data_IF_003549916509
#
_entry.id   IF_003549916509
#
_cell.length_a   1.000
_cell.length_b   1.000
_cell.length_c   1.000
_cell.angle_alpha   90.00
_cell.angle_beta   90.00
_cell.angle_gamma   90.00
#
_symmetry.space_group_name_H-M   'P 1'
#
loop_
_entity.id
_entity.type
_entity.pdbx_description
1 polymer ?
#
# COMPACT_ATOMS: atom_id res chain seq x y z
N UNK A 1 9.21 6.64 17.28
CA UNK A 1 9.32 8.88 16.93
C UNK A 1 10.51 8.81 17.78
N UNK A 2 11.47 9.30 16.88
CA UNK A 2 12.90 9.96 17.60
C UNK A 2 12.66 11.54 17.33
N UNK A 3 12.82 12.01 18.67
CA UNK A 3 12.33 13.77 18.86
C UNK A 3 14.31 14.35 18.51
N UNK A 4 14.07 15.41 18.56
CA UNK A 4 15.08 16.59 18.03
C UNK A 4 16.15 15.94 17.73
N UNK A 5 17.20 15.55 18.74
CA UNK A 5 18.61 15.56 18.38
C UNK A 5 19.19 14.68 17.40
N UNK A 6 18.27 13.65 16.98
CA UNK A 6 19.10 12.49 16.40
C UNK A 6 18.81 12.76 14.91
N UNK A 7 18.02 13.86 14.18
CA UNK A 7 17.01 14.18 13.46
C UNK A 7 17.97 14.50 12.08
N UNK A 8 18.98 15.37 12.57
CA UNK A 8 20.28 16.02 11.38
C UNK A 8 20.96 14.49 10.46
N UNK A 9 20.63 13.67 11.30
CA UNK A 9 21.35 12.54 10.42
C UNK A 9 20.40 12.42 9.04
N UNK A 10 19.38 12.61 8.85
CA UNK A 10 18.09 11.99 8.56
C UNK A 10 17.71 13.48 7.35
N UNK A 11 18.29 14.46 7.61
CA UNK A 11 18.26 15.28 6.39
C UNK A 11 17.83 16.91 7.49
N UNK A 12 18.22 18.09 6.90
CA UNK A 12 18.24 19.53 7.24
C UNK A 12 16.71 19.67 7.70
N UNK A 13 15.79 19.15 7.32
CA UNK A 13 14.54 20.19 7.40
C UNK A 13 13.41 19.16 8.12
N UNK A 14 13.99 18.63 9.49
CA UNK A 14 13.27 17.37 10.06
C UNK A 14 12.67 17.85 11.58
N UNK A 15 12.32 19.43 11.28
CA UNK A 15 11.32 20.05 12.02
C UNK A 15 10.38 19.17 12.88
N UNK A 16 9.86 18.42 11.99
CA UNK A 16 7.93 17.74 12.47
C UNK A 16 8.66 16.06 12.66
N UNK A 17 9.80 16.17 12.74
CA UNK A 17 10.53 14.45 13.56
C UNK A 17 10.60 13.52 12.30
N UNK A 18 11.02 12.40 12.77
CA UNK A 18 11.47 11.07 11.49
C UNK A 18 10.82 10.00 12.01
N UNK A 19 10.00 9.82 10.88
CA UNK A 19 9.67 7.95 10.58
C UNK A 19 10.50 7.03 10.38
N UNK A 20 11.05 6.52 11.42
CA UNK A 20 12.36 5.47 10.68
C UNK A 20 11.41 4.02 9.81
N UNK A 21 11.75 3.29 9.38
CA UNK A 21 11.08 2.20 8.66
C UNK A 21 11.59 1.28 8.53
N UNK A 22 11.76 0.19 9.77
CA UNK A 22 12.56 -0.54 9.67
C UNK A 22 12.43 -1.72 8.67
N UNK A 23 13.12 -1.86 7.56
CA UNK A 23 13.01 -2.95 6.85
C UNK A 23 13.17 -4.49 7.60
N UNK A 24 12.49 -5.63 7.69
CA UNK A 24 12.93 -6.89 8.36
C UNK A 24 14.04 -7.21 8.73
N UNK A 25 13.93 -7.62 10.15
CA UNK A 25 14.92 -8.61 10.57
C UNK A 25 15.96 -9.28 10.18
N UNK A 26 17.01 -9.46 9.95
CA UNK A 26 18.18 -10.49 9.67
C UNK A 26 17.71 -11.64 10.42
N UNK A 27 17.28 -12.82 9.10
CA UNK A 27 16.85 -14.00 10.09
C UNK A 27 18.42 -15.33 10.91
N UNK A 28 18.07 -15.71 11.88
CA UNK A 28 18.76 -16.52 11.77
C UNK A 28 19.99 -17.50 11.40
N UNK A 29 21.09 -17.56 11.45
CA UNK A 29 22.20 -18.23 10.57
C UNK A 29 21.66 -19.60 10.35
N UNK A 30 21.96 -19.96 8.66
CA UNK A 30 21.79 -20.98 7.99
C UNK A 30 19.58 -21.74 8.09
N UNK A 31 19.27 -20.91 8.20
CA UNK A 31 17.60 -20.78 8.28
C UNK A 31 16.99 -19.98 7.15
N UNK A 32 15.85 -20.67 6.49
CA UNK A 32 14.11 -20.04 5.91
C UNK A 32 14.01 -19.48 7.25
N UNK A 33 13.30 -18.43 6.62
CA UNK A 33 11.91 -17.88 7.94
C UNK A 33 11.09 -17.30 7.07
N UNK A 34 9.75 -17.74 7.14
CA UNK A 34 8.65 -16.62 6.44
C UNK A 34 7.34 -16.46 7.21
N UNK A 35 6.42 -15.94 6.75
CA UNK A 35 5.48 -15.57 8.08
C UNK A 35 4.77 -14.94 6.47
N UNK A 36 3.39 -15.27 6.91
CA UNK A 36 2.01 -14.93 5.95
C UNK A 36 1.10 -14.40 7.15
N UNK A 37 0.47 -13.37 6.79
CA UNK A 37 -0.50 -12.88 7.47
C UNK A 37 -1.48 -12.41 6.32
N UNK A 38 -3.15 -13.01 6.96
CA UNK A 38 -4.21 -12.43 6.34
C UNK A 38 -5.01 -11.79 7.31
N UNK A 39 -5.84 -10.35 6.53
CA UNK A 39 -6.63 -9.35 7.36
C UNK A 39 -7.85 -9.26 6.78
N UNK A 40 -8.94 -9.63 7.14
CA UNK A 40 -10.04 -9.54 6.62
C UNK A 40 -10.73 -8.06 7.52
N UNK A 41 -11.69 -7.16 6.99
CA UNK A 41 -12.16 -6.08 7.91
C UNK A 41 -13.50 -5.51 7.01
N UNK A 42 -14.71 -6.24 7.50
CA UNK A 42 -16.24 -6.06 6.93
C UNK A 42 -16.67 -4.51 6.77
N UNK A 43 -16.50 -3.30 7.56
CA UNK A 43 -16.68 -1.99 6.92
C UNK A 43 -16.39 -1.60 5.48
N UNK A 44 -15.20 -1.97 5.13
CA UNK A 44 -15.16 -1.87 3.44
C UNK A 44 -14.74 -3.20 2.67
N UNK A 45 -15.25 -4.05 3.15
CA UNK A 45 -14.34 -5.44 2.81
C UNK A 45 -13.50 -5.90 2.74
N UNK A 46 -12.26 -4.93 3.41
CA UNK A 46 -10.60 -4.92 2.77
C UNK A 46 -10.36 -6.33 3.27
N UNK A 47 -9.43 -6.92 2.19
CA UNK A 47 -8.82 -8.53 2.37
C UNK A 47 -7.39 -8.22 1.74
N UNK A 48 -6.54 -8.27 2.96
CA UNK A 48 -4.93 -8.27 2.58
C UNK A 48 -4.01 -9.54 3.42
N UNK A 49 -3.50 -9.94 1.73
CA UNK A 49 -2.35 -10.85 2.37
C UNK A 49 -0.76 -10.30 2.55
N UNK A 50 -0.18 -10.94 3.42
CA UNK A 50 1.23 -10.03 3.32
C UNK A 50 2.25 -11.31 3.36
N UNK A 51 3.33 -11.77 2.68
CA UNK A 51 3.82 -12.54 3.08
C UNK A 51 5.07 -12.35 2.50
N UNK A 52 6.16 -13.06 3.55
CA UNK A 52 7.72 -12.81 3.40
C UNK A 52 8.70 -14.32 3.45
N UNK A 53 9.68 -13.95 2.88
CA UNK A 53 10.05 -15.32 2.82
C UNK A 53 11.81 -14.62 2.84
N UNK A 54 12.87 -14.91 4.20
CA UNK A 54 14.03 -14.77 4.35
C UNK A 54 14.81 -15.82 4.24
N UNK A 55 16.56 -15.90 3.90
CA UNK A 55 16.94 -17.23 3.23
C UNK A 55 18.30 -15.81 4.01
N UNK A 56 19.03 -16.59 5.26
CA UNK A 56 20.48 -16.42 5.46
C UNK A 56 21.48 -17.87 5.44
N UNK A 57 22.71 -17.53 4.62
CA UNK A 57 23.89 -18.99 4.71
C UNK A 57 24.83 -17.90 5.05
N UNK A 58 25.87 -18.31 6.35
CA UNK A 58 27.12 -17.92 6.50
C UNK A 58 26.96 -16.01 6.06
N UNK A 59 27.82 -16.30 4.77
CA UNK A 59 28.01 -14.58 4.06
C UNK A 59 26.74 -14.22 3.31
N UNK A 60 26.17 -14.54 3.22
CA UNK A 60 24.67 -14.09 2.30
C UNK A 60 23.24 -14.06 2.60
N UNK A 61 22.61 -12.91 2.49
CA UNK A 61 21.33 -12.64 2.91
C UNK A 61 20.92 -12.55 1.94
N UNK A 62 19.78 -12.68 2.15
CA UNK A 62 18.19 -12.83 0.93
C UNK A 62 16.66 -12.63 1.19
N UNK A 63 16.08 -12.07 1.07
CA UNK A 63 14.64 -11.53 1.02
C UNK A 63 13.88 -11.06 0.23
N UNK A 64 12.41 -11.39 0.37
CA UNK A 64 11.62 -10.91 -0.22
C UNK A 64 10.28 -10.59 0.56
N UNK A 65 9.50 -10.16 0.18
CA UNK A 65 7.93 -9.62 0.62
C UNK A 65 6.96 -9.81 -0.70
N UNK A 66 5.93 -10.01 -0.40
CA UNK A 66 4.40 -9.35 -1.08
C UNK A 66 3.39 -8.69 -0.06
N UNK A 67 2.93 -7.96 -0.85
CA UNK A 67 1.67 -7.54 -0.13
C UNK A 67 0.47 -7.28 -1.09
N UNK A 68 -0.40 -7.84 -0.98
CA UNK A 68 -2.16 -7.26 -1.91
C UNK A 68 -2.78 -6.81 -1.08
N UNK A 69 -3.69 -5.59 -1.05
CA UNK A 69 -4.98 -5.16 -0.29
C UNK A 69 -5.66 -4.87 -1.34
N UNK A 70 -7.19 -5.21 -0.89
CA UNK A 70 -8.43 -4.74 -1.82
C UNK A 70 -8.91 -4.68 -0.93
N UNK A 71 -9.95 -3.53 -1.04
CA UNK A 71 -11.12 -3.22 0.03
C UNK A 71 -12.42 -2.67 -1.25
N UNK A 72 -13.82 -2.39 -0.94
CA UNK A 72 -14.39 -1.72 -1.80
C UNK A 72 -14.95 -0.69 -0.89
N UNK A 73 -15.69 0.31 -1.41
CA UNK A 73 -16.15 1.67 -0.45
C UNK A 73 -16.47 1.25 0.97
N UNK A 74 -16.04 2.13 1.68
CA UNK A 74 -16.87 1.83 3.61
C UNK A 74 -17.55 2.52 3.33
N UNK A 75 -18.24 2.07 4.41
CA UNK A 75 -19.15 2.34 5.18
C UNK A 75 -19.34 3.63 6.60
N UNK A 76 -19.61 4.68 6.60
CA UNK A 76 -20.04 5.20 7.92
C UNK A 76 -21.52 5.42 7.80
N UNK A 77 -21.48 6.29 9.24
CA UNK A 77 -23.09 6.30 9.57
C UNK A 77 -23.84 7.23 9.08
N UNK A 78 -23.71 8.28 8.69
CA UNK A 78 -24.52 9.09 7.80
C UNK A 78 -24.79 9.37 6.44
N UNK A 79 -23.72 8.25 5.35
CA UNK A 79 -24.04 8.92 3.96
C UNK A 79 -24.27 7.01 3.58
N UNK A 80 -24.30 5.76 4.92
CA UNK A 80 -23.92 4.22 3.87
C UNK A 80 -22.65 4.23 3.80
N UNK A 81 -22.58 3.75 2.55
CA UNK A 81 -21.20 3.09 1.78
C UNK A 81 -21.33 4.62 0.66
N UNK A 82 -19.49 4.98 1.27
CA UNK A 82 -19.00 6.21 0.86
C UNK A 82 -18.68 6.04 -0.84
N UNK A 83 -19.62 6.79 -1.53
CA UNK A 83 -19.06 6.27 -3.13
C UNK A 83 -17.55 6.40 -3.56
N UNK A 84 -17.12 5.88 -4.44
CA UNK A 84 -15.45 5.86 -4.59
C UNK A 84 -14.73 5.58 -4.09
N UNK A 85 -14.58 5.12 -2.40
CA UNK A 85 -13.70 5.22 -1.51
C UNK A 85 -13.17 3.81 -1.58
N UNK A 86 -13.10 3.09 -2.64
CA UNK A 86 -12.34 1.72 -2.52
C UNK A 86 -11.07 1.62 -3.10
N UNK A 87 -10.06 1.01 -2.63
CA UNK A 87 -8.96 0.82 -2.77
C UNK A 87 -8.53 -0.55 -3.13
N UNK A 88 -6.82 -0.69 -3.80
CA UNK A 88 -6.10 -1.55 -4.22
C UNK A 88 -4.72 -1.25 -4.32
N UNK A 89 -4.22 -2.20 -3.14
CA UNK A 89 -2.49 -2.17 -3.28
C UNK A 89 -1.81 -3.22 -3.25
N UNK A 90 -1.10 -3.29 -4.45
CA UNK A 90 -0.23 -4.64 -4.57
C UNK A 90 1.61 -3.72 -4.42
N UNK A 91 2.15 -4.60 -3.12
CA UNK A 91 3.61 -3.97 -3.14
C UNK A 91 4.42 -5.46 -3.22
N UNK A 92 5.43 -4.98 -4.01
CA UNK A 92 6.67 -6.07 -3.44
C UNK A 92 7.86 -5.58 -3.83
N UNK A 93 8.86 -6.34 -2.34
CA UNK A 93 10.45 -6.06 -2.50
C UNK A 93 11.32 -6.92 -2.61
N UNK A 94 12.28 -7.13 -2.83
CA UNK A 94 13.61 -8.02 -2.41
C UNK A 94 14.60 -7.54 -2.17
N UNK A 95 15.70 -8.52 -1.73
CA UNK A 95 17.03 -8.57 -1.52
C UNK A 95 17.75 -9.23 -1.55
N UNK A 96 18.98 -8.89 -1.99
CA UNK A 96 20.20 -9.74 -1.85
C UNK A 96 21.52 -9.01 -1.38
N UNK A 97 21.89 -9.56 -0.89
CA UNK A 97 23.28 -9.26 -0.17
C UNK A 97 24.66 -9.86 0.48
N UNK A 98 25.55 -9.46 0.75
CA UNK A 98 26.99 -9.94 1.17
C UNK A 98 27.09 -9.48 2.71
N UNK A 99 27.63 -10.79 3.62
CA UNK A 99 28.72 -9.64 4.71
C UNK A 99 29.24 -10.26 5.11
N UNK A 100 30.44 -9.33 5.14
CA UNK A 100 31.88 -9.68 5.15
C UNK A 100 32.46 -9.52 6.65
N UNK A 101 33.70 -9.73 7.06
CA UNK A 101 34.27 -9.01 8.40
C UNK A 101 34.71 -7.44 8.08
N UNK A 102 34.72 -7.41 6.71
CA UNK A 102 35.47 -6.00 6.39
C UNK A 102 34.01 -4.98 5.94
N UNK A 103 32.77 -5.48 5.96
CA UNK A 103 31.69 -4.88 5.79
C UNK A 103 30.30 -5.51 5.08
N UNK A 104 29.41 -4.53 4.95
CA UNK A 104 28.60 -5.17 3.83
C UNK A 104 28.01 -4.51 2.39
N UNK A 105 27.43 -5.51 1.56
CA UNK A 105 26.40 -4.96 0.00
C UNK A 105 25.74 -5.77 0.10
N UNK A 106 24.38 -4.64 0.07
CA UNK A 106 22.60 -5.19 -0.46
C UNK A 106 22.23 -4.52 -1.03
N UNK A 107 21.69 -5.35 -2.06
CA UNK A 107 20.78 -4.27 -3.15
C UNK A 107 19.94 -4.64 -2.86
N UNK A 108 18.97 -3.32 -3.08
CA UNK A 108 17.33 -3.53 -2.68
C UNK A 108 16.70 -3.11 -4.24
N UNK A 109 15.37 -4.26 -4.46
CA UNK A 109 14.45 -3.43 -5.26
C UNK A 109 13.07 -3.28 -4.31
N UNK A 110 12.14 -2.61 -4.91
CA UNK A 110 10.59 -2.12 -4.03
C UNK A 110 9.79 -1.99 -5.42
N UNK A 111 8.76 -2.59 -5.26
CA UNK A 111 7.93 -1.54 -6.55
C UNK A 111 6.17 -1.55 -5.44
N UNK A 112 6.00 -0.48 -5.61
CA UNK A 112 4.26 -0.20 -4.75
C UNK A 112 3.57 0.19 -6.36
N UNK A 113 2.35 -0.46 -6.38
CA UNK A 113 1.56 -0.09 -7.08
C UNK A 113 0.41 0.32 -5.83
N UNK A 114 -0.44 1.11 -5.77
CA UNK A 114 -2.07 1.86 -5.72
C UNK A 114 -2.95 2.33 -6.72
N UNK A 115 -4.00 1.44 -6.68
CA UNK A 115 -4.89 2.37 -7.21
C UNK A 115 -5.94 2.77 -6.36
N UNK A 116 -6.60 4.18 -6.00
CA UNK A 116 -7.40 4.35 -5.48
C UNK A 116 -8.56 5.30 -5.78
N UNK A 117 -9.95 4.80 -5.83
CA UNK A 117 -10.81 5.79 -6.27
C UNK A 117 -11.31 7.02 -5.64
N UNK A 118 -11.17 8.41 -6.16
CA UNK A 118 -11.40 9.61 -5.45
C UNK A 118 -12.74 9.42 -5.33
N UNK A 119 -12.96 9.72 -3.93
CA UNK A 119 -14.72 10.88 -3.54
C UNK A 119 -14.62 12.09 -3.90
N UNK A 120 -15.34 12.50 -4.68
CA UNK A 120 -16.05 13.95 -4.91
C UNK A 120 -17.70 14.28 -3.98
N UNK A 121 -17.94 13.56 -4.20
CA UNK A 121 -18.93 13.79 -3.07
C UNK A 121 -20.33 14.07 -3.14
N UNK A 122 -20.52 14.41 -4.87
CA UNK A 122 -21.57 15.02 -5.31
C UNK A 122 -22.71 14.19 -5.36
N UNK A 123 -24.05 14.56 -5.18
CA UNK A 123 -24.89 13.97 -4.95
C UNK A 123 -26.46 14.91 -6.03
N UNK A 124 -27.65 13.13 -5.87
CA UNK A 124 -28.49 13.85 -7.12
C UNK A 124 -29.62 14.51 -5.72
N UNK A 125 -29.88 15.85 -6.37
CA UNK A 125 -30.56 17.01 -5.65
C UNK A 125 -32.47 16.09 -5.24
N UNK A 126 -32.98 15.00 -5.23
CA UNK A 126 -33.86 14.35 -5.10
C UNK A 126 -33.80 13.48 -4.03
N UNK A 127 -32.98 12.43 -4.47
CA UNK A 127 -32.57 11.02 -4.05
C UNK A 127 -31.68 11.73 -2.92
N UNK A 128 -30.80 12.35 -2.75
CA UNK A 128 -29.21 12.63 -1.93
C UNK A 128 -28.79 11.46 -2.24
N UNK A 129 -28.56 10.65 -2.98
CA UNK A 129 -27.95 9.51 -3.34
C UNK A 129 -26.55 9.90 -4.02
N UNK A 130 -25.63 10.04 -3.53
CA UNK A 130 -24.00 9.69 -4.74
C UNK A 130 -24.10 9.60 -6.05
N UNK A 131 -23.66 10.59 -6.98
CA UNK A 131 -23.25 10.62 -7.92
C UNK A 131 -21.82 10.25 -8.66
N UNK A 132 -22.09 9.81 -9.66
CA UNK A 132 -20.37 9.38 -10.31
C UNK A 132 -20.63 10.05 -11.71
N UNK A 133 -18.67 10.85 -12.34
CA UNK A 133 -19.11 11.08 -13.84
C UNK A 133 -18.62 9.60 -14.40
N UNK A 134 -19.46 8.99 -15.71
CA UNK A 134 -19.94 7.81 -16.33
C UNK A 134 -19.57 8.35 -17.35
N UNK A 135 -19.32 7.62 -18.62
CA UNK A 135 -19.88 7.75 -20.03
C UNK A 135 -21.09 6.95 -20.25
N UNK A 136 -22.00 7.28 -20.80
CA UNK A 136 -23.30 6.96 -21.18
C UNK A 136 -23.29 7.08 -22.30
N UNK A 137 -23.11 5.96 -23.53
CA UNK A 137 -23.27 5.81 -25.14
C UNK A 137 -22.05 6.72 -24.93
N UNK A 138 -21.33 7.17 -24.76
CA UNK A 138 -19.86 8.00 -25.59
C UNK A 138 -20.25 9.21 -25.24
N UNK A 139 -21.37 9.57 -24.39
CA UNK A 139 -21.79 11.45 -23.87
C UNK A 139 -21.30 10.98 -22.01
N UNK A 140 -20.56 12.59 -22.05
CA UNK A 140 -20.17 12.39 -20.62
C UNK A 140 -21.71 12.66 -19.87
N UNK A 141 -21.73 11.71 -18.86
CA UNK A 141 -23.11 12.32 -17.86
C UNK A 141 -22.84 11.70 -16.52
N UNK A 142 -23.61 11.83 -15.63
CA UNK A 142 -23.64 11.45 -13.74
C UNK A 142 -24.56 10.34 -14.20
N UNK A 143 -23.93 9.22 -13.17
CA UNK A 143 -24.76 7.79 -12.76
C UNK A 143 -24.90 8.17 -11.59
N UNK A 144 -26.55 7.85 -11.16
CA UNK A 144 -26.73 7.25 -9.66
C UNK A 144 -25.83 6.04 -8.70
N UNK A 145 -25.37 6.23 -7.79
CA UNK A 145 -24.62 5.10 -7.33
C UNK A 145 -25.38 3.98 -6.70
N UNK A 146 -25.69 3.18 -6.82
CA UNK A 146 -26.69 1.99 -6.51
C UNK A 146 -25.99 1.32 -5.63
N UNK A 147 -26.94 0.38 -4.87
CA UNK A 147 -26.76 -0.68 -3.82
C UNK A 147 -25.43 -1.57 -4.48
N UNK A 148 -26.20 -2.23 -5.46
CA UNK A 148 -24.89 -2.96 -6.32
C UNK A 148 -23.71 -2.70 -6.33
N UNK A 149 -23.24 -1.58 -6.19
CA UNK A 149 -22.20 -1.14 -6.25
C UNK A 149 -21.22 -0.56 -5.06
N UNK A 150 -22.02 -0.91 -4.04
CA UNK A 150 -21.71 -0.85 -2.80
C UNK A 150 -20.68 -1.94 -2.21
N UNK A 151 -20.54 -2.94 -2.60
CA UNK A 151 -19.82 -3.98 -2.47
C UNK A 151 -18.69 -4.51 -3.73
N UNK A 152 -18.94 -3.92 -4.70
CA UNK A 152 -18.49 -3.85 -5.81
C UNK A 152 -16.56 -3.46 -5.75
N UNK A 153 -15.42 -3.93 -6.38
CA UNK A 153 -13.86 -4.32 -6.24
C UNK A 153 -14.00 -3.34 -7.20
N UNK A 154 -14.52 -3.41 -8.36
CA UNK A 154 -14.21 -2.77 -9.80
C UNK A 154 -14.19 -1.16 -9.83
N UNK A 155 -12.83 -0.59 -10.19
CA UNK A 155 -12.79 0.63 -10.00
C UNK A 155 -13.83 1.20 -10.84
N UNK A 156 -14.65 2.45 -11.02
CA UNK A 156 -15.19 3.62 -11.60
C UNK A 156 -14.25 5.06 -11.70
N UNK A 157 -14.70 5.62 -12.48
CA UNK A 157 -13.73 7.15 -12.68
C UNK A 157 -14.25 8.20 -11.61
N UNK A 158 -13.82 9.03 -11.23
CA UNK A 158 -12.38 9.14 -11.32
C UNK A 158 -11.61 8.21 -10.40
N UNK A 159 -10.80 7.99 -10.98
CA UNK A 159 -9.03 7.16 -9.70
C UNK A 159 -8.14 7.64 -10.15
N UNK A 160 -7.51 7.10 -9.42
CA UNK A 160 -5.71 7.50 -9.09
C UNK A 160 -4.64 6.53 -8.78
N UNK A 161 -4.12 6.38 -9.98
CA UNK A 161 -2.70 5.17 -9.83
C UNK A 161 -1.42 5.65 -9.61
N UNK A 162 -1.35 5.53 -8.41
CA UNK A 162 0.18 5.63 -8.07
C UNK A 162 1.34 4.32 -8.07
N UNK A 163 2.46 4.90 -8.55
CA UNK A 163 3.06 3.60 -8.89
C UNK A 163 4.92 4.27 -8.10
N UNK A 164 5.48 3.89 -7.59
CA UNK A 164 6.67 3.54 -7.63
C UNK A 164 7.95 2.47 -7.39
N UNK A 165 9.02 2.52 -8.47
CA UNK A 165 9.73 1.52 -8.12
C UNK A 165 11.25 1.98 -8.01
N UNK A 166 11.82 1.57 -6.82
CA UNK A 166 13.40 1.85 -6.23
C UNK A 166 14.22 0.57 -6.55
N UNK A 167 15.22 1.08 -6.79
CA UNK A 167 16.23 -0.30 -6.95
C UNK A 167 17.69 1.13 -6.25
N UNK A 168 18.42 0.11 -4.98
CA UNK A 168 19.37 1.11 -4.08
C UNK A 168 20.29 -0.12 -3.95
N UNK A 169 21.53 0.09 -4.17
CA UNK A 169 22.72 -0.58 -3.45
C UNK A 169 23.04 0.08 -2.40
N UNK A 170 23.14 -0.55 -0.82
CA UNK A 170 23.59 0.04 0.19
C UNK A 170 25.20 -0.41 1.02
N UNK A 171 26.21 0.35 0.95
CA UNK A 171 26.93 -0.84 0.61
C UNK A 171 28.52 -0.06 2.09
N UNK A 172 28.51 -0.59 3.53
CA UNK A 172 29.79 0.09 4.56
C UNK A 172 30.88 -0.67 4.77
#
# INVERSE_FOLDING_TARGET
MLKVPSSLNYGSDALAGVINIITEPISPRDQFSGTIISNYQSNNGLATLHSTLSYRNKEIVSGMYFTRKQAHDYKNQYDGYVCNSRFANTNFGAHVGVLKKWGFAKLFFTSFNQTLGLVEGERDEQSGAFIYPALVNGVDSFLTYKKADHKNYAFILPKQQIQHQKISLNTQ
#
